data_IF_268990192908
#
_entry.id   IF_268990192908
#
_cell.length_a   1.000
_cell.length_b   1.000
_cell.length_c   1.000
_cell.angle_alpha   90.00
_cell.angle_beta   90.00
_cell.angle_gamma   90.00
#
_symmetry.space_group_name_H-M   'P 1'
#
loop_
_entity.id
_entity.type
_entity.pdbx_description
1 polymer ?
#
# COMPACT_ATOMS: atom_id res chain seq x y z
N UNK A 1 5.82 9.17 13.29
CA UNK A 1 6.79 8.54 13.54
C UNK A 1 7.57 9.00 14.28
N UNK A 2 7.33 9.46 15.21
CA UNK A 2 7.44 9.96 16.74
C UNK A 2 8.84 9.98 17.09
N UNK A 3 9.74 10.38 16.10
CA UNK A 3 11.17 10.90 16.41
C UNK A 3 11.33 11.66 17.29
N UNK A 4 12.59 11.81 18.20
CA UNK A 4 12.74 12.79 19.37
C UNK A 4 13.69 13.96 18.51
N UNK A 5 13.83 14.99 18.66
CA UNK A 5 14.21 16.62 18.20
C UNK A 5 15.69 15.80 17.73
N UNK A 6 16.51 15.42 18.84
CA UNK A 6 18.06 15.05 18.99
C UNK A 6 18.10 13.83 17.76
N UNK A 7 17.32 13.39 17.35
CA UNK A 7 17.43 12.55 16.59
C UNK A 7 17.20 12.66 15.23
N UNK A 8 16.47 13.50 14.75
CA UNK A 8 15.89 13.85 13.75
C UNK A 8 17.46 14.89 13.34
N UNK A 9 17.60 15.97 14.14
CA UNK A 9 18.91 16.61 13.76
C UNK A 9 20.15 15.80 13.58
N UNK A 10 20.03 14.70 14.22
CA UNK A 10 21.56 13.87 13.92
C UNK A 10 21.39 12.91 12.06
N UNK A 11 20.00 12.89 11.63
CA UNK A 11 19.79 12.23 11.14
C UNK A 11 20.18 12.76 9.32
N UNK A 12 20.49 12.24 8.50
CA UNK A 12 21.45 12.29 6.89
C UNK A 12 19.61 12.59 6.46
N UNK A 13 19.48 13.87 5.40
CA UNK A 13 18.30 13.69 4.76
C UNK A 13 17.84 12.52 3.86
N UNK A 14 18.64 11.83 3.29
CA UNK A 14 18.81 10.49 2.87
C UNK A 14 18.26 9.55 4.00
N UNK A 15 18.55 9.35 5.52
CA UNK A 15 18.34 8.43 5.86
C UNK A 15 16.80 8.85 7.04
N UNK A 16 16.49 10.23 6.76
CA UNK A 16 15.75 10.35 7.20
C UNK A 16 13.98 9.91 5.85
N UNK A 17 14.61 10.44 4.32
CA UNK A 17 13.57 10.21 3.55
C UNK A 17 13.21 8.71 3.86
N UNK A 18 14.52 7.85 3.80
CA UNK A 18 14.25 6.21 4.32
C UNK A 18 13.13 5.55 5.32
N UNK A 19 13.68 6.49 6.98
CA UNK A 19 12.87 6.38 7.93
C UNK A 19 11.38 6.49 7.97
N UNK A 20 11.08 8.08 7.37
CA UNK A 20 10.05 8.67 6.97
C UNK A 20 9.73 7.40 5.98
N UNK A 21 9.11 6.43 5.15
CA UNK A 21 8.74 6.00 4.03
C UNK A 21 8.44 4.77 4.67
N UNK A 22 9.45 3.85 5.50
CA UNK A 22 8.68 3.17 6.24
C UNK A 22 7.98 3.14 7.11
N UNK A 23 7.93 4.47 7.89
CA UNK A 23 7.06 5.10 9.01
C UNK A 23 5.58 5.02 7.85
N UNK A 24 5.66 6.02 6.97
CA UNK A 24 4.10 6.13 6.20
C UNK A 24 3.68 4.67 5.62
N UNK A 25 4.44 3.87 4.82
CA UNK A 25 4.14 2.18 4.72
C UNK A 25 3.44 2.07 5.95
N UNK A 26 3.87 1.85 6.64
CA UNK A 26 3.35 1.24 8.28
C UNK A 26 2.19 1.22 8.52
N UNK A 27 2.06 2.85 8.75
CA UNK A 27 0.53 3.43 8.77
C UNK A 27 -0.42 2.90 8.31
N UNK A 28 -0.04 3.23 6.37
CA UNK A 28 -0.92 2.95 5.72
C UNK A 28 -1.57 1.42 5.58
N UNK A 29 -0.36 0.07 6.10
CA UNK A 29 -0.84 -0.84 6.40
C UNK A 29 -1.76 -1.12 7.89
N UNK A 30 -1.33 -0.21 8.48
CA UNK A 30 -2.42 -0.09 9.66
C UNK A 30 -3.44 0.35 9.44
N UNK A 31 -3.74 1.19 8.96
CA UNK A 31 -4.98 1.97 8.40
C UNK A 31 -5.82 0.63 7.58
N UNK A 32 -5.29 0.41 6.68
CA UNK A 32 -5.78 -0.57 5.84
C UNK A 32 -6.29 -2.01 6.58
N UNK A 33 -5.56 -2.58 7.44
CA UNK A 33 -5.87 -3.99 8.17
C UNK A 33 -7.21 -3.38 9.34
N UNK A 34 -7.01 -2.49 9.84
CA UNK A 34 -7.97 -1.61 10.72
C UNK A 34 -9.54 -1.70 10.03
N UNK A 35 -9.11 -1.43 8.61
CA UNK A 35 -10.56 -0.84 7.72
C UNK A 35 -10.74 -2.43 7.30
N UNK A 36 -10.23 -3.45 6.88
CA UNK A 36 -10.15 -4.35 6.37
C UNK A 36 -11.03 -5.84 7.51
N UNK A 37 -10.82 -5.30 9.11
CA UNK A 37 -11.38 -5.62 10.24
C UNK A 37 -13.11 -5.55 10.96
N UNK A 38 -12.96 -3.83 10.25
CA UNK A 38 -14.33 -3.47 10.03
C UNK A 38 -14.95 -4.46 9.03
N UNK A 39 -14.69 -4.09 7.89
CA UNK A 39 -15.48 -4.99 6.76
C UNK A 39 -15.56 -6.00 6.51
N UNK A 40 -14.82 -7.20 7.28
CA UNK A 40 -15.52 -8.58 7.64
C UNK A 40 -16.24 -8.46 9.27
N UNK A 41 -16.43 -7.44 9.66
CA UNK A 41 -17.31 -7.66 10.74
C UNK A 41 -18.84 -7.10 10.21
N UNK A 42 -18.71 -5.81 9.29
CA UNK A 42 -20.07 -5.76 8.84
C UNK A 42 -20.45 -6.61 7.66
N UNK A 43 -19.21 -7.47 6.79
CA UNK A 43 -20.07 -8.76 5.80
C UNK A 43 -20.66 -9.49 6.93
N UNK A 44 -20.15 -10.05 7.89
CA UNK A 44 -20.78 -11.50 8.86
C UNK A 44 -22.06 -10.67 9.01
N UNK A 45 -22.09 -9.59 9.90
CA UNK A 45 -22.88 -8.90 10.42
C UNK A 45 -24.90 -8.70 8.80
N UNK A 46 -24.06 -8.07 7.90
CA UNK A 46 -25.20 -8.24 6.95
C UNK A 46 -25.23 -9.63 6.15
N UNK A 47 -24.48 -10.83 6.16
CA UNK A 47 -24.89 -12.03 5.67
C UNK A 47 -25.29 -12.46 6.49
N UNK A 48 -25.86 -12.48 8.14
CA UNK A 48 -26.70 -13.18 8.57
C UNK A 48 -28.10 -12.75 8.05
N UNK A 49 -28.43 -11.10 7.71
CA UNK A 49 -29.75 -10.77 7.57
C UNK A 49 -30.06 -10.86 6.31
N UNK A 50 -29.38 -11.70 5.91
CA UNK A 50 -29.56 -11.46 4.18
C UNK A 50 -29.90 -13.29 4.02
N UNK A 51 -30.81 -14.07 2.96
CA UNK A 51 -30.58 -15.22 2.39
C UNK A 51 -29.48 -15.28 1.71
N UNK A 52 -29.42 -16.94 1.44
CA UNK A 52 -28.60 -17.39 1.01
C UNK A 52 -28.28 -17.02 -0.71
N UNK A 53 -29.02 -16.81 -1.20
CA UNK A 53 -29.20 -16.48 -2.35
C UNK A 53 -28.47 -14.71 -3.05
N UNK A 54 -28.87 -14.59 -1.62
CA UNK A 54 -28.45 -12.68 -2.07
C UNK A 54 -26.91 -12.31 -1.67
N UNK A 55 -26.13 -13.15 -0.88
CA UNK A 55 -25.13 -13.25 0.08
C UNK A 55 -23.70 -13.12 -1.24
N UNK A 56 -23.22 -12.40 -1.51
CA UNK A 56 -21.68 -11.90 -2.07
C UNK A 56 -20.30 -11.99 -1.80
N UNK A 57 -19.68 -12.24 -2.40
CA UNK A 57 -18.18 -12.18 -1.83
C UNK A 57 -18.31 -10.91 -1.33
N UNK A 58 -17.22 -10.82 -0.05
CA UNK A 58 -17.11 -9.26 0.85
C UNK A 58 -16.43 -8.38 0.35
N UNK A 59 -16.18 -8.68 -0.79
CA UNK A 59 -15.39 -7.46 -1.90
C UNK A 59 -16.02 -7.00 -2.88
N UNK A 60 -17.56 -7.75 -3.18
CA UNK A 60 -18.37 -7.08 -4.03
C UNK A 60 -18.99 -6.58 -3.57
N UNK A 61 -19.15 -6.95 -1.97
CA UNK A 61 -20.56 -6.41 -1.64
C UNK A 61 -20.20 -4.96 -0.64
N UNK A 62 -18.75 -4.97 -0.10
CA UNK A 62 -18.02 -4.30 0.33
C UNK A 62 -16.48 -3.42 -0.09
N UNK A 63 -16.19 -3.19 -1.60
CA UNK A 63 -15.43 -2.92 -2.29
C UNK A 63 -14.69 -2.06 -1.77
N UNK A 64 -13.27 -1.69 -1.32
CA UNK A 64 -11.94 -1.13 -1.17
C UNK A 64 -11.32 0.00 -1.95
N UNK A 65 -11.24 1.07 -1.45
CA UNK A 65 -10.32 1.34 -2.69
C UNK A 65 -9.06 0.98 -3.67
N UNK A 66 -8.05 -0.05 -2.42
CA UNK A 66 -7.45 -0.89 -2.51
C UNK A 66 -7.13 -2.25 -2.94
N UNK A 67 -8.60 -2.62 -3.23
CA UNK A 67 -8.70 -3.94 -3.97
C UNK A 67 -8.60 -3.71 -5.62
N UNK A 68 -8.80 -3.15 -5.97
CA UNK A 68 -8.91 -2.84 -7.68
C UNK A 68 -7.28 -2.52 -7.82
N UNK A 69 -6.00 -1.91 -7.09
CA UNK A 69 -4.57 -1.70 -7.27
C UNK A 69 -4.30 -2.59 -8.52
N UNK A 70 -3.68 -2.44 -9.44
CA UNK A 70 -3.35 -3.67 -10.35
C UNK A 70 -2.39 -4.14 -9.96
N UNK A 71 -1.85 -5.50 -9.46
CA UNK A 71 -0.64 -5.99 -9.06
C UNK A 71 0.58 -5.11 -9.98
N UNK A 72 1.61 -4.33 -8.69
CA UNK A 72 2.41 -3.78 -9.66
C UNK A 72 3.16 -4.55 -10.43
N UNK A 73 2.90 -4.47 -11.72
CA UNK A 73 3.14 -5.72 -12.95
C UNK A 73 4.71 -5.50 -12.50
N UNK A 74 4.82 -6.36 -12.29
CA UNK A 74 6.89 -6.44 -12.15
C UNK A 74 7.27 -6.43 -13.68
N UNK A 75 7.94 -5.38 -13.71
CA UNK A 75 8.59 -5.39 -14.92
C UNK A 75 9.42 -6.49 -15.01
N UNK A 76 9.62 -6.73 -16.31
CA UNK A 76 9.88 -7.99 -16.36
C UNK A 76 11.55 -7.80 -16.57
N UNK A 77 12.46 -8.73 -16.30
CA UNK A 77 13.88 -8.68 -16.29
C UNK A 77 14.53 -7.44 -17.11
N UNK A 78 14.18 -7.74 -18.89
CA UNK A 78 14.08 -7.08 -19.88
C UNK A 78 13.52 -5.22 -20.13
N UNK A 79 12.62 -5.22 -19.44
CA UNK A 79 12.13 -4.18 -19.24
C UNK A 79 12.57 -3.10 -18.44
N UNK A 80 12.85 -3.38 -17.37
CA UNK A 80 13.91 -3.15 -16.26
C UNK A 80 15.33 -2.44 -17.01
N UNK A 81 16.12 -3.59 -17.43
CA UNK A 81 17.40 -3.19 -18.44
C UNK A 81 17.08 -1.80 -19.34
N UNK A 82 16.00 -2.16 -20.39
CA UNK A 82 15.46 -0.84 -21.25
C UNK A 82 15.29 0.33 -20.32
N UNK A 83 14.46 0.24 -19.03
CA UNK A 83 14.44 1.68 -18.45
C UNK A 83 15.58 2.02 -17.96
N UNK A 84 16.76 1.23 -17.59
CA UNK A 84 18.12 1.41 -17.04
C UNK A 84 18.56 2.57 -18.07
N UNK A 85 18.95 2.02 -19.11
CA UNK A 85 19.36 2.47 -20.90
C UNK A 85 18.64 3.31 -21.04
N UNK A 86 17.39 3.94 -20.85
CA UNK A 86 17.36 5.16 -21.24
C UNK A 86 17.27 6.22 -19.94
N UNK A 87 17.77 5.91 -19.30
CA UNK A 87 17.75 6.66 -17.61
C UNK A 87 19.49 7.11 -17.90
N UNK A 88 20.07 6.23 -18.30
CA UNK A 88 21.38 6.63 -18.28
C UNK A 88 21.48 7.63 -20.05
N UNK A 89 21.46 7.64 -20.88
CA UNK A 89 21.25 8.55 -21.91
C UNK A 89 20.84 9.57 -21.22
N UNK A 90 19.81 10.26 -20.33
CA UNK A 90 19.80 11.38 -20.27
C UNK A 90 21.19 12.15 -19.27
N UNK A 91 20.98 11.23 -18.44
CA UNK A 91 22.93 11.94 -17.65
C UNK A 91 23.60 12.06 -18.24
N UNK A 92 24.25 11.35 -19.67
CA UNK A 92 25.09 11.73 -20.38
C UNK A 92 25.15 13.22 -21.20
N UNK A 93 24.27 14.15 -20.38
CA UNK A 93 24.03 15.95 -21.12
C UNK A 93 25.36 16.84 -19.87
#
# INVERSE_FOLDING_TARGET
MGLHPDVFESLTPAEFSYAWLGWAKRERDRERQDWERERWSVWVLTSIQLERKDRKPMVEMFPMPWDNVPSNNMMTLEERQKRVKQMMQCVKK
#
